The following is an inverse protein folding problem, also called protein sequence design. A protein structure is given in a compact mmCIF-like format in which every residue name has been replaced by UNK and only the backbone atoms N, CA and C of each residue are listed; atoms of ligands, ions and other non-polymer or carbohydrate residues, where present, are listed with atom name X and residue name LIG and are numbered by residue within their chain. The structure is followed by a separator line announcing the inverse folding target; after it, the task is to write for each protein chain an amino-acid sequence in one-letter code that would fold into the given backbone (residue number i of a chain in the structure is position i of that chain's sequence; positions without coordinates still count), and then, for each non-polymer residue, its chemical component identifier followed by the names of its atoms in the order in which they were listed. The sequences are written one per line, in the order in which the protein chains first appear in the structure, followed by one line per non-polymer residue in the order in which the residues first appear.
data_IF_136657430737
#
_entry.id   IF_136657430737
#
_cell.length_a   1.000
_cell.length_b   1.000
_cell.length_c   1.000
_cell.angle_alpha   90.00
_cell.angle_beta   90.00
_cell.angle_gamma   90.00
#
_symmetry.space_group_name_H-M   'P 1'
#
loop_
_entity.id
_entity.type
_entity.pdbx_description
1 polymer ?
#
# COMPACT_ATOMS: atom_id res chain seq x y z
N UNK A 1 4.72 -22.89 -15.86
CA UNK A 1 3.64 -21.54 -16.11
C UNK A 1 3.42 -21.38 -14.40
N UNK A 2 4.24 -21.27 -13.59
CA UNK A 2 4.32 -20.43 -12.13
C UNK A 2 4.92 -18.67 -12.26
N UNK A 3 6.24 -18.98 -13.19
CA UNK A 3 6.55 -17.60 -13.60
C UNK A 3 5.77 -16.99 -13.92
N UNK A 4 4.50 -17.24 -14.98
CA UNK A 4 3.50 -16.89 -15.77
C UNK A 4 3.05 -15.99 -14.63
N UNK A 5 2.06 -16.90 -13.86
CA UNK A 5 1.41 -15.89 -12.89
C UNK A 5 1.92 -15.19 -11.99
N UNK A 6 3.20 -15.48 -11.40
CA UNK A 6 3.85 -14.20 -10.65
C UNK A 6 4.07 -13.22 -11.14
N UNK A 7 4.34 -13.11 -12.31
CA UNK A 7 4.55 -11.80 -13.28
C UNK A 7 3.01 -11.10 -13.49
N UNK A 8 1.92 -11.83 -13.55
CA UNK A 8 0.80 -11.14 -13.87
C UNK A 8 0.48 -10.63 -12.86
N UNK A 9 0.46 -11.36 -11.39
CA UNK A 9 0.10 -9.97 -9.80
C UNK A 9 1.33 -9.47 -9.89
N UNK A 10 2.46 -9.16 -10.27
CA UNK A 10 3.35 -8.03 -9.90
C UNK A 10 2.50 -6.64 -10.85
N UNK A 11 2.31 -7.41 -12.16
CA UNK A 11 1.72 -6.41 -13.00
C UNK A 11 -0.04 -5.41 -12.71
N UNK A 12 -0.76 -6.13 -11.87
CA UNK A 12 -1.78 -6.00 -11.76
C UNK A 12 -2.07 -5.26 -10.45
N UNK A 13 -1.06 -5.68 -9.21
CA UNK A 13 -0.48 -4.56 -8.37
C UNK A 13 0.03 -3.24 -8.62
N UNK A 14 1.11 -3.00 -9.65
CA UNK A 14 1.67 -1.87 -10.27
C UNK A 14 0.95 -1.03 -10.84
N UNK A 15 -0.02 -1.75 -11.76
CA UNK A 15 -1.37 -1.17 -12.29
C UNK A 15 -2.09 -0.42 -11.78
N UNK A 16 -2.47 -1.28 -10.48
CA UNK A 16 -3.57 -0.71 -9.43
C UNK A 16 -3.04 0.71 -8.54
N UNK A 17 -1.93 0.31 -8.18
CA UNK A 17 -1.25 1.73 -7.74
C UNK A 17 -0.94 2.84 -8.56
N UNK A 18 -0.48 2.69 -9.67
CA UNK A 18 -0.70 3.88 -10.65
C UNK A 18 -1.93 4.67 -10.58
N UNK A 19 -3.34 3.23 -11.40
CA UNK A 19 -4.54 3.82 -11.10
C UNK A 19 -4.94 4.80 -9.91
N UNK A 20 -4.55 4.11 -8.68
CA UNK A 20 -4.78 4.96 -7.72
C UNK A 20 -3.82 6.21 -7.22
N UNK A 21 -2.64 6.28 -7.69
CA UNK A 21 -1.98 7.42 -7.91
C UNK A 21 -2.27 8.94 -9.03
N UNK A 22 -2.84 8.14 -10.04
CA UNK A 22 -3.76 8.98 -10.99
C UNK A 22 -5.26 9.43 -10.59
N UNK A 23 -5.86 8.96 -10.07
CA UNK A 23 -6.84 8.99 -9.21
C UNK A 23 -6.32 9.94 -8.01
N UNK A 24 -6.07 9.83 -7.39
CA UNK A 24 -5.49 10.78 -5.83
C UNK A 24 -5.12 12.35 -6.39
N UNK A 25 -4.62 12.24 -7.82
CA UNK A 25 -3.62 13.42 -8.38
C UNK A 25 -5.29 14.19 -8.80
N UNK A 26 -6.15 13.51 -9.64
CA UNK A 26 -7.30 14.20 -10.29
C UNK A 26 -8.34 14.80 -9.01
N UNK A 27 -8.46 13.65 -7.67
CA UNK A 27 -9.08 14.60 -6.56
C UNK A 27 -8.99 15.77 -5.95
N UNK A 28 -7.40 15.57 -6.03
CA UNK A 28 -6.65 17.58 -5.29
C UNK A 28 -7.32 18.51 -6.37
N UNK A 29 -6.99 18.01 -8.05
CA UNK A 29 -7.30 19.33 -8.71
C UNK A 29 -8.64 19.74 -8.94
N UNK A 30 -9.67 18.25 -8.63
CA UNK A 30 -10.95 18.01 -8.82
C UNK A 30 -11.31 19.41 -7.15
N UNK A 31 -11.35 19.09 -6.00
CA UNK A 31 -11.15 19.29 -4.83
C UNK A 31 -10.81 20.86 -4.48
N UNK A 32 -9.78 21.49 -5.53
CA UNK A 32 -8.68 22.43 -4.91
C UNK A 32 -9.10 23.78 -4.58
N UNK A 33 -10.48 24.34 -5.27
CA UNK A 33 -11.26 25.62 -4.16
C UNK A 33 -11.63 25.26 -2.68
N UNK A 34 -11.89 24.27 -2.34
CA UNK A 34 -12.43 24.17 -0.89
C UNK A 34 -11.80 23.59 0.20
N UNK A 35 -10.70 22.95 -0.38
CA UNK A 35 -9.45 22.66 0.50
C UNK A 35 -8.66 24.16 0.92
N UNK A 36 -8.33 25.05 0.27
CA UNK A 36 -7.99 26.14 0.33
C UNK A 36 -8.64 26.57 1.64
N UNK A 37 -9.55 26.56 2.18
CA UNK A 37 -10.48 27.51 3.21
C UNK A 37 -10.52 26.79 4.50
N UNK A 38 -9.76 25.02 3.85
CA UNK A 38 -9.64 24.43 5.51
C UNK A 38 -8.17 24.39 5.59
N UNK A 39 -7.24 24.68 5.11
CA UNK A 39 -5.91 25.13 5.23
C UNK A 39 -5.40 25.01 7.04
N UNK A 40 -5.91 26.25 7.12
CA UNK A 40 -6.15 26.84 8.60
C UNK A 40 -6.91 25.59 10.02
N UNK A 41 -7.95 24.69 9.37
CA UNK A 41 -8.29 24.18 10.08
C UNK A 41 -7.26 22.68 10.33
N UNK A 42 -7.16 22.38 9.18
CA UNK A 42 -5.74 21.23 8.94
C UNK A 42 -4.55 21.79 9.77
N UNK A 43 -3.99 22.45 9.47
CA UNK A 43 -2.56 23.17 10.46
C UNK A 43 -3.50 23.15 12.11
N UNK A 44 -4.02 23.54 12.79
CA UNK A 44 -4.58 23.36 13.90
C UNK A 44 -5.53 22.07 14.47
N UNK A 45 -5.04 21.19 13.11
CA UNK A 45 -5.06 19.90 13.33
C UNK A 45 -4.29 18.75 13.53
N UNK A 46 -3.27 19.11 13.19
CA UNK A 46 -1.83 18.72 12.97
C UNK A 46 -1.45 19.20 14.08
N UNK A 47 -1.13 20.35 14.58
CA UNK A 47 -0.77 20.68 15.58
C UNK A 47 -0.92 20.20 17.52
N UNK A 48 -2.36 19.96 17.12
CA UNK A 48 -2.68 19.39 18.82
C UNK A 48 -2.66 17.43 18.54
N UNK A 49 -3.09 17.47 17.51
CA UNK A 49 -3.41 15.91 17.34
C UNK A 49 -1.05 14.71 17.58
N UNK A 50 -0.75 14.67 18.36
CA UNK A 50 0.05 13.40 18.45
C UNK A 50 0.32 12.12 17.72
N UNK A 51 0.00 11.92 16.45
CA UNK A 51 -0.50 10.78 15.65
C UNK A 51 1.32 10.54 15.50
N UNK A 52 0.90 9.35 16.28
CA UNK A 52 2.19 8.25 16.20
C UNK A 52 2.57 7.58 15.21
N UNK A 53 2.86 8.62 13.93
CA UNK A 53 2.84 7.52 12.61
C UNK A 53 3.51 6.24 12.69
N UNK A 54 4.35 6.14 13.52
CA UNK A 54 5.46 4.23 13.50
C UNK A 54 3.76 3.58 14.29
N UNK A 55 3.26 3.86 15.38
CA UNK A 55 2.16 3.00 15.47
C UNK A 55 1.08 3.08 14.68
N UNK A 56 1.26 3.64 13.57
CA UNK A 56 0.12 3.78 12.79
C UNK A 56 0.08 2.79 10.90
N UNK A 57 1.86 2.55 10.84
CA UNK A 57 2.02 1.71 9.95
C UNK A 57 2.21 0.20 10.53
N UNK A 58 2.63 0.39 11.87
CA UNK A 58 2.90 -0.64 12.38
C UNK A 58 0.90 -1.39 12.51
N UNK A 59 0.72 -1.13 12.89
CA UNK A 59 -0.75 -1.80 12.67
C UNK A 59 -1.11 -1.94 10.93
N UNK A 60 -0.79 -0.70 10.06
CA UNK A 60 -1.22 -1.18 8.73
C UNK A 60 -0.89 -2.34 8.15
N UNK A 61 0.79 -2.23 8.16
CA UNK A 61 1.39 -3.59 8.34
C UNK A 61 0.83 -5.15 8.75
N UNK A 62 0.32 -4.83 9.88
CA UNK A 62 0.18 -6.02 11.03
C UNK A 62 -1.73 -6.71 10.30
N UNK A 63 -2.21 -5.06 9.46
CA UNK A 63 -3.36 -5.45 9.13
C UNK A 63 -3.81 -6.43 7.98
N UNK A 64 -2.75 -6.04 7.16
CA UNK A 64 -2.45 -6.78 5.55
C UNK A 64 -1.62 -8.34 5.97
N UNK A 65 -0.73 -8.47 7.51
CA UNK A 65 -0.98 -9.86 7.44
C UNK A 65 -1.99 -10.67 7.55
N UNK A 66 -2.91 -10.18 8.33
CA UNK A 66 -4.12 -10.59 9.26
C UNK A 66 -5.05 -10.71 7.96
N UNK A 67 -5.26 -10.00 6.88
CA UNK A 67 -5.95 -9.83 5.40
C UNK A 67 -5.35 -11.11 4.67
N UNK A 68 -3.86 -11.13 5.04
CA UNK A 68 -3.28 -12.35 3.70
C UNK A 68 -4.14 -13.50 4.19
N UNK A 69 -4.65 -14.21 5.31
CA UNK A 69 -4.86 -15.61 5.78
C UNK A 69 -6.21 -15.66 5.30
N UNK A 70 -6.73 -15.07 5.04
CA UNK A 70 -8.59 -14.93 4.56
C UNK A 70 -8.59 -14.56 3.10
N UNK A 71 -9.88 -15.53 2.78
CA UNK A 71 -10.54 -15.64 1.37
C UNK A 71 -10.69 -14.06 0.73
N UNK A 72 -11.25 -13.38 1.66
CA UNK A 72 -11.74 -12.03 1.71
C UNK A 72 -10.18 -11.14 0.92
N UNK A 73 -9.28 -11.57 1.60
CA UNK A 73 -7.81 -10.74 1.64
C UNK A 73 -7.43 -10.40 0.14
N UNK A 74 -8.24 -10.35 -0.96
CA UNK A 74 -7.70 -10.52 -2.00
C UNK A 74 -8.56 -8.91 -2.35
N UNK A 75 -9.94 -8.54 -2.56
CA UNK A 75 -10.23 -7.58 -2.77
C UNK A 75 -10.07 -6.43 -1.87
N UNK A 76 -9.65 -6.90 -0.66
CA UNK A 76 -9.65 -5.77 0.38
C UNK A 76 -7.97 -5.43 0.12
N UNK A 77 -6.97 -6.57 -0.14
CA UNK A 77 -5.55 -6.21 -0.04
C UNK A 77 -5.76 -5.09 -1.66
N UNK A 78 -6.54 -5.46 -2.36
CA UNK A 78 -6.85 -4.41 -3.35
C UNK A 78 -6.79 -2.91 -3.35
N UNK A 79 -7.95 -2.78 -2.03
CA UNK A 79 -8.64 -1.82 -1.84
C UNK A 79 -7.59 -0.95 -1.22
N UNK A 80 -6.74 -1.38 -0.26
CA UNK A 80 -5.59 -0.88 0.32
C UNK A 80 -4.60 -0.08 -0.22
N UNK A 81 -3.99 -1.32 -1.06
CA UNK A 81 -3.26 -0.97 -2.49
C UNK A 81 -3.32 0.16 -3.17
N UNK A 82 -4.91 0.08 -3.52
CA UNK A 82 -5.46 1.69 -4.43
C UNK A 82 -5.25 2.75 -3.48
N UNK A 83 -5.72 2.68 -2.34
CA UNK A 83 -5.91 3.91 -1.75
C UNK A 83 -4.57 4.51 -1.11
N UNK A 84 -3.57 3.68 -1.17
CA UNK A 84 -2.26 4.47 -0.95
C UNK A 84 -1.47 4.61 -1.63
N UNK A 85 -1.94 4.34 -2.77
CA UNK A 85 -1.63 5.25 -4.04
C UNK A 85 -2.17 6.28 -4.07
N UNK A 86 -3.10 5.90 -4.12
CA UNK A 86 -4.25 7.79 -3.98
C UNK A 86 -3.90 8.75 -2.89
N UNK A 87 -3.49 8.23 -1.95
CA UNK A 87 -2.45 9.19 -0.81
C UNK A 87 -1.28 9.65 -1.30
N UNK A 88 -0.77 8.91 -1.90
CA UNK A 88 0.48 9.27 -2.65
C UNK A 88 0.59 10.25 -4.03
N UNK A 89 -0.34 10.28 -4.74
CA UNK A 89 -0.72 11.14 -5.78
C UNK A 89 -1.49 12.36 -5.29
N UNK A 90 -2.16 12.27 -4.62
CA UNK A 90 -2.79 13.32 -3.94
C UNK A 90 -1.93 14.59 -3.01
N UNK A 91 -0.52 13.61 -2.16
CA UNK A 91 0.18 14.57 -1.24
C UNK A 91 0.93 14.86 -2.66
N UNK A 92 1.30 14.16 -3.84
CA UNK A 92 2.27 14.79 -5.13
C UNK A 92 1.68 16.18 -5.29
N UNK A 93 0.36 16.15 -5.46
CA UNK A 93 -0.22 17.12 -5.96
C UNK A 93 -0.44 18.48 -5.18
N UNK A 94 -0.97 18.52 -3.86
CA UNK A 94 -0.57 18.88 -2.68
C UNK A 94 0.81 19.83 -2.61
N UNK A 95 1.95 19.31 -3.13
CA UNK A 95 3.13 19.71 -3.06
C UNK A 95 3.25 20.53 -3.89
N UNK A 96 3.31 20.45 -5.51
CA UNK A 96 3.33 21.17 -6.70
C UNK A 96 2.22 22.41 -6.38
N UNK A 97 1.09 21.75 -6.08
CA UNK A 97 0.38 23.01 -6.11
C UNK A 97 0.66 24.50 -4.85
N UNK A 98 1.64 23.97 -3.57
CA UNK A 98 1.99 24.85 -2.41
C UNK A 98 2.96 25.78 -3.00
N UNK A 99 4.38 25.24 -3.67
CA UNK A 99 5.20 25.03 -3.56
C UNK A 99 6.03 25.68 -5.21
N UNK A 100 4.60 25.21 -6.30
CA UNK A 100 5.30 25.02 -7.88
C UNK A 100 6.37 24.09 -7.78
N UNK A 101 7.14 24.95 -8.60
CA UNK A 101 8.47 24.01 -9.22
C UNK A 101 9.39 23.17 -8.15
N UNK A 102 9.54 24.41 -7.25
CA UNK A 102 10.32 24.07 -5.87
C UNK A 102 9.46 22.99 -4.97
N UNK A 103 8.34 22.51 -4.86
CA UNK A 103 7.40 21.85 -4.38
C UNK A 103 7.33 20.22 -5.06
N UNK A 104 7.83 20.06 -6.64
CA UNK A 104 8.49 18.70 -7.14
C UNK A 104 9.38 18.05 -6.47
N UNK A 105 10.93 19.15 -6.07
CA UNK A 105 12.01 18.54 -5.71
C UNK A 105 11.79 18.37 -4.31
N UNK A 106 10.82 18.96 -3.43
CA UNK A 106 11.12 19.07 -2.09
C UNK A 106 10.14 17.67 -2.05
N UNK A 107 9.38 17.16 -2.61
CA UNK A 107 8.42 16.00 -2.41
C UNK A 107 9.30 14.94 -3.35
N UNK A 108 10.11 15.21 -4.02
CA UNK A 108 10.96 14.52 -4.60
C UNK A 108 11.64 13.56 -3.17
N UNK A 109 12.47 14.67 -2.86
CA UNK A 109 13.59 14.46 -1.69
C UNK A 109 12.18 13.88 -0.68
N UNK A 110 11.48 14.03 -0.42
CA UNK A 110 11.00 13.85 0.97
C UNK A 110 9.98 12.59 0.85
N UNK A 111 9.67 12.03 -0.58
CA UNK A 111 9.55 10.62 -1.01
C UNK A 111 10.84 9.44 -0.73
N UNK A 112 11.70 9.99 -1.55
CA UNK A 112 12.93 9.46 -1.71
C UNK A 112 13.41 9.06 -0.59
N UNK A 113 13.73 9.73 0.47
CA UNK A 113 13.97 9.74 1.92
C UNK A 113 13.07 8.84 3.18
N UNK A 114 12.06 9.55 2.82
CA UNK A 114 11.44 8.82 4.01
C UNK A 114 10.05 7.65 3.59
N UNK A 115 9.47 7.26 2.30
CA UNK A 115 8.22 6.47 1.84
C UNK A 115 9.25 5.96 0.70
N UNK A 116 10.13 5.65 0.23
CA UNK A 116 10.29 5.17 -1.22
C UNK A 116 11.17 3.85 -0.23
N UNK A 117 11.45 3.45 0.93
CA UNK A 117 12.10 2.51 0.93
C UNK A 117 10.54 1.63 2.03
N UNK A 118 9.88 2.25 2.36
CA UNK A 118 8.29 1.72 3.01
C UNK A 118 7.46 1.49 1.93
N UNK A 119 7.50 2.39 0.49
CA UNK A 119 6.46 1.34 -0.38
C UNK A 119 7.26 0.42 -0.85
N UNK A 120 8.40 0.20 -1.23
CA UNK A 120 9.03 -0.45 -1.82
C UNK A 120 8.76 -1.93 -0.72
N UNK A 121 8.77 -1.86 0.38
CA UNK A 121 8.05 -2.87 1.08
C UNK A 121 6.57 -3.15 1.04
N UNK A 122 5.99 -2.22 1.09
CA UNK A 122 4.25 -2.41 1.14
C UNK A 122 3.88 -3.16 0.00
N UNK A 123 4.84 -2.85 -1.84
CA UNK A 123 4.29 -3.70 -2.48
C UNK A 123 4.78 -5.08 -2.55
N UNK A 124 5.85 -5.23 -1.76
CA UNK A 124 6.54 -6.48 -1.70
C UNK A 124 5.68 -7.56 -1.11
N UNK A 125 5.18 -7.07 -0.26
CA UNK A 125 3.91 -7.50 0.91
C UNK A 125 2.94 -7.61 0.25
N UNK A 126 2.42 -6.60 -0.67
CA UNK A 126 1.06 -7.19 -1.36
C UNK A 126 0.96 -8.24 -2.33
N UNK A 127 2.23 -8.03 -2.92
CA UNK A 127 2.85 -9.20 -3.80
C UNK A 127 2.45 -10.61 -3.08
N UNK A 128 3.15 -10.82 -2.13
CA UNK A 128 3.27 -12.06 -1.39
C UNK A 128 1.88 -12.42 -0.88
N UNK A 129 0.91 -11.09 -0.56
CA UNK A 129 -0.14 -11.67 0.14
C UNK A 129 -1.29 -12.21 -0.74
N UNK A 130 -0.91 -11.38 -2.11
CA UNK A 130 -1.88 -11.59 -3.44
C UNK A 130 -1.78 -13.17 -3.86
N UNK A 131 -0.36 -13.21 -3.86
CA UNK A 131 -0.17 -14.87 -4.56
C UNK A 131 -0.43 -15.60 -3.18
N UNK A 132 -0.20 -15.70 -2.14
CA UNK A 132 -1.03 -16.49 -0.65
C UNK A 132 -2.27 -16.39 -1.31
N UNK A 133 -2.87 -15.89 -1.20
CA UNK A 133 -4.95 -15.86 -1.64
C UNK A 133 -5.11 -16.22 -2.65
N UNK A 134 -4.35 -15.95 -3.70
CA UNK A 134 -4.68 -17.14 -4.69
C UNK A 134 -4.17 -18.75 -5.03
N UNK A 135 -3.16 -18.69 -4.01
CA UNK A 135 -2.80 -20.41 -4.19
C UNK A 135 -3.95 -21.04 -2.97
N UNK A 136 -4.21 -20.45 -2.17
CA UNK A 136 -4.90 -20.72 -1.31
C UNK A 136 -6.55 -21.08 -1.59
N UNK A 137 -6.92 -20.17 -2.71
CA UNK A 137 -8.41 -20.28 -3.14
C UNK A 137 -8.16 -20.92 -4.37
N UNK A 138 -7.02 -21.81 -5.10
CA UNK A 138 -6.90 -22.49 -5.89
C UNK A 138 -7.25 -23.85 -5.21
N UNK A 139 -6.52 -23.85 -3.96
CA UNK A 139 -6.14 -25.23 -3.27
C UNK A 139 -7.70 -25.73 -2.63
N UNK A 140 -8.51 -24.70 -2.23
CA UNK A 140 -9.41 -24.74 -1.55
C UNK A 140 -10.89 -25.04 -2.65
N UNK A 141 -10.85 -24.97 -3.98
CA UNK A 141 -11.29 -25.21 -4.78
C UNK A 141 -10.89 -26.92 -4.97
N UNK A 142 -10.00 -27.55 -5.37
CA UNK A 142 -9.17 -28.82 -5.54
C UNK A 142 -8.61 -29.43 -4.33
N UNK A 143 -9.30 -29.36 -3.34
CA UNK A 143 -9.46 -30.31 -2.08
C UNK A 143 -7.94 -31.31 -2.06
N UNK A 144 -6.84 -30.86 -2.77
CA UNK A 144 -5.27 -31.24 -2.38
C UNK A 144 -4.63 -30.77 -0.98
N UNK A 145 -5.55 -31.64 0.24
CA UNK A 145 -4.39 -31.08 0.85
C UNK A 145 -3.45 -30.68 1.63
N UNK A 146 -2.52 -32.01 1.37
CA UNK A 146 -1.50 -32.26 2.12
C UNK A 146 0.05 -31.72 1.55
N UNK A 147 0.05 -31.16 0.29
CA UNK A 147 1.32 -30.29 0.38
C UNK A 147 1.32 -29.10 0.29
N UNK A 148 0.09 -28.39 0.51
CA UNK A 148 -0.20 -26.98 1.12
C UNK A 148 0.23 -26.38 2.07
N UNK A 149 0.37 -27.46 3.21
CA UNK A 149 0.99 -26.89 4.44
C UNK A 149 2.65 -26.39 4.79
N UNK A 150 3.13 -27.02 4.41
CA UNK A 150 4.56 -26.91 3.84
C UNK A 150 4.98 -25.49 2.96
N UNK A 151 4.15 -25.12 1.77
CA UNK A 151 4.37 -24.43 0.65
C UNK A 151 3.71 -22.56 1.52
N UNK A 152 2.62 -23.16 2.88
CA UNK A 152 1.90 -21.96 3.34
C UNK A 152 3.04 -21.73 4.50
N UNK A 153 3.41 -22.17 5.36
CA UNK A 153 4.47 -22.59 6.19
C UNK A 153 5.61 -21.79 6.15
N UNK A 154 6.00 -21.96 4.74
CA UNK A 154 7.59 -20.77 3.96
C UNK A 154 6.54 -19.92 3.66
N UNK A 155 5.93 -19.20 2.83
CA UNK A 155 5.67 -18.38 2.49
C UNK A 155 5.37 -17.25 3.70
N UNK A 156 4.44 -17.98 4.80
CA UNK A 156 4.54 -17.50 6.51
C UNK A 156 5.74 -16.91 6.87
N UNK A 157 6.42 -17.79 7.22
CA UNK A 157 7.71 -17.53 7.65
C UNK A 157 8.93 -16.81 6.82
N UNK A 158 8.48 -16.58 5.64
CA UNK A 158 9.29 -15.32 5.01
C UNK A 158 8.68 -13.90 5.40
N UNK A 159 7.10 -13.93 5.57
CA UNK A 159 6.51 -12.97 5.73
C UNK A 159 6.65 -12.48 7.53
N UNK A 160 6.83 -12.96 7.91
CA UNK A 160 7.35 -13.00 9.51
C UNK A 160 8.86 -12.78 9.70
N UNK A 161 9.62 -13.35 8.90
CA UNK A 161 11.05 -12.50 9.31
C UNK A 161 11.32 -11.47 8.68
N UNK A 162 10.73 -11.02 7.35
CA UNK A 162 10.37 -9.13 6.96
C UNK A 162 10.13 -8.61 7.90
N UNK A 163 8.52 -8.47 8.39
CA UNK A 163 8.05 -8.20 9.62
C UNK A 163 8.77 -7.66 10.50
N UNK A 164 9.55 -8.83 11.06
CA UNK A 164 10.60 -8.65 12.40
C UNK A 164 11.65 -7.41 11.79
N UNK A 165 12.57 -7.17 10.53
CA UNK A 165 13.55 -6.97 10.15
C UNK A 165 13.18 -5.50 9.93
N UNK A 166 11.98 -4.94 9.73
CA UNK A 166 11.04 -3.21 9.17
C UNK A 166 10.60 -3.21 10.67
N UNK A 167 10.26 -3.30 11.80
CA UNK A 167 9.86 -2.88 12.86
C UNK A 167 11.01 -2.41 13.60
#
# INVERSE_FOLDING_TARGET
MKNIKENAIVKFVVALFLVGFITGFIFYLLYKPDMLANIDAFKTSVSTSHQNTYLYDTIKISSIFVLSISIIGLPILAIITFFEGMSIGFTFAVFISLFSFKGFLFYFLFVLICKLVFLIIFLYFTVISLSYVLKFLDSSINKNKEQITHSIVKEMYRFLIVFITVI
#
